data_IF_349657437559
#
_entry.id   IF_349657437559
#
_cell.length_a   1.000
_cell.length_b   1.000
_cell.length_c   1.000
_cell.angle_alpha   90.00
_cell.angle_beta   90.00
_cell.angle_gamma   90.00
#
_symmetry.space_group_name_H-M   'P 1'
#
loop_
_entity.id
_entity.type
_entity.pdbx_description
1 polymer ?
#
# COMPACT_ATOMS: atom_id res chain seq x y z
N UNK A 1 39.73 -25.25 -18.53
CA UNK A 1 37.84 -25.71 -18.46
C UNK A 1 37.20 -25.40 -17.16
N UNK A 2 37.44 -26.12 -16.40
CA UNK A 2 37.04 -26.02 -14.79
C UNK A 2 36.80 -24.95 -14.33
N UNK A 3 37.74 -24.18 -14.01
CA UNK A 3 38.00 -22.75 -13.52
C UNK A 3 36.39 -21.73 -14.02
N UNK A 4 36.20 -21.81 -15.62
CA UNK A 4 35.38 -21.17 -15.85
C UNK A 4 33.65 -21.40 -15.65
N UNK A 5 34.03 -22.99 -15.48
CA UNK A 5 32.58 -23.99 -15.13
C UNK A 5 32.34 -23.69 -13.80
N UNK A 6 33.36 -23.40 -12.83
CA UNK A 6 33.19 -23.07 -11.55
C UNK A 6 32.75 -21.85 -11.05
N UNK A 7 32.95 -20.69 -11.98
CA UNK A 7 32.56 -19.27 -12.14
C UNK A 7 30.94 -18.90 -12.61
N UNK A 8 30.14 -19.79 -13.52
CA UNK A 8 29.09 -20.13 -14.18
C UNK A 8 28.40 -20.50 -12.75
N UNK A 9 29.06 -21.86 -12.20
CA UNK A 9 28.02 -22.41 -11.23
C UNK A 9 28.09 -21.40 -10.16
N UNK A 10 28.94 -20.55 -9.89
CA UNK A 10 28.90 -19.95 -8.15
C UNK A 10 27.93 -18.27 -8.77
N UNK A 11 27.88 -17.84 -10.13
CA UNK A 11 27.18 -16.97 -10.28
C UNK A 11 25.56 -17.26 -10.61
N UNK A 12 25.57 -18.56 -11.05
CA UNK A 12 24.05 -19.48 -10.92
C UNK A 12 23.37 -19.53 -9.91
N UNK A 13 24.42 -19.58 -8.64
CA UNK A 13 23.14 -20.03 -7.74
C UNK A 13 23.61 -18.53 -6.89
N UNK A 14 24.40 -17.60 -7.05
CA UNK A 14 24.02 -16.31 -6.38
C UNK A 14 22.79 -15.31 -6.70
N UNK A 15 22.41 -15.94 -8.25
CA UNK A 15 21.51 -15.06 -8.54
C UNK A 15 20.22 -16.31 -8.36
N UNK A 16 20.38 -17.16 -8.00
CA UNK A 16 19.38 -17.77 -7.06
C UNK A 16 18.64 -17.58 -6.24
N UNK A 17 19.84 -17.74 -5.03
CA UNK A 17 19.79 -16.81 -3.96
C UNK A 17 19.30 -15.38 -3.85
N UNK A 18 19.73 -14.59 -4.64
CA UNK A 18 19.49 -13.54 -4.88
C UNK A 18 17.79 -13.26 -5.09
N UNK A 19 16.90 -14.01 -5.60
CA UNK A 19 15.93 -14.21 -6.14
C UNK A 19 15.20 -14.42 -4.68
N UNK A 20 15.42 -15.49 -3.86
CA UNK A 20 14.90 -16.05 -2.68
C UNK A 20 15.11 -15.44 -1.55
N UNK A 21 16.11 -14.06 -1.72
CA UNK A 21 15.99 -13.12 -0.64
C UNK A 21 15.28 -11.73 -0.79
N UNK A 22 14.34 -11.72 -2.17
CA UNK A 22 13.25 -10.95 -1.20
C UNK A 22 12.62 -11.54 -0.96
N UNK A 23 11.84 -11.98 0.46
CA UNK A 23 10.46 -12.92 0.77
C UNK A 23 9.42 -11.77 0.71
N UNK A 24 7.95 -12.47 0.48
CA UNK A 24 7.12 -12.29 -0.09
C UNK A 24 6.87 -10.45 0.11
N UNK A 25 6.67 -10.23 1.64
CA UNK A 25 6.99 -9.07 1.81
C UNK A 25 7.89 -7.89 1.11
N UNK A 26 8.67 -8.47 0.91
CA UNK A 26 9.97 -7.77 0.02
C UNK A 26 9.55 -6.89 -1.39
N UNK A 27 8.70 -7.83 -1.61
CA UNK A 27 8.45 -8.04 -3.40
C UNK A 27 6.99 -7.42 -3.11
N UNK A 28 5.76 -7.25 -2.50
CA UNK A 28 4.72 -7.00 -2.35
C UNK A 28 4.99 -5.23 -1.97
N UNK A 29 5.90 -5.08 -0.93
CA UNK A 29 6.43 -3.85 -0.63
C UNK A 29 7.38 -2.98 -1.61
N UNK A 30 8.41 -3.44 -2.66
CA UNK A 30 8.67 -2.62 -3.79
C UNK A 30 7.85 -2.46 -4.20
N UNK A 31 6.56 -3.49 -4.65
CA UNK A 31 5.73 -3.20 -6.12
C UNK A 31 4.77 -2.27 -6.01
N UNK A 32 4.27 -1.88 -4.13
CA UNK A 32 3.86 -0.51 -3.47
C UNK A 32 4.70 0.34 -3.71
N UNK A 33 5.59 0.85 -3.42
CA UNK A 33 6.73 2.16 -3.28
C UNK A 33 6.82 2.40 -4.48
N UNK A 34 6.85 1.16 -5.63
CA UNK A 34 7.47 1.68 -6.68
C UNK A 34 5.99 2.17 -7.71
N UNK A 35 4.77 2.35 -7.77
CA UNK A 35 3.48 2.40 -7.96
C UNK A 35 4.01 0.88 -9.08
N UNK A 36 3.85 0.06 -9.50
CA UNK A 36 3.83 -1.38 -10.12
C UNK A 36 2.99 -1.88 -9.94
N UNK A 37 1.39 -1.32 -9.93
CA UNK A 37 0.30 -2.16 -9.44
C UNK A 37 -0.19 -2.89 -10.22
N UNK A 38 -0.15 -3.76 -11.71
CA UNK A 38 0.15 -4.43 -11.77
C UNK A 38 0.60 -5.97 -11.74
N UNK A 39 1.85 -5.69 -11.43
CA UNK A 39 2.88 -6.51 -10.69
C UNK A 39 2.63 -6.66 -9.49
N UNK A 40 1.99 -5.64 -8.50
CA UNK A 40 1.45 -6.26 -7.06
C UNK A 40 0.02 -6.98 -7.25
N UNK A 41 -1.12 -6.46 -7.81
CA UNK A 41 -1.96 -7.26 -8.67
C UNK A 41 -1.24 -9.30 -9.06
N UNK A 42 -0.56 -9.67 -9.78
CA UNK A 42 0.05 -10.18 -10.22
C UNK A 42 0.79 -11.29 -8.66
N UNK A 43 1.89 -10.52 -8.09
CA UNK A 43 2.49 -11.04 -6.89
C UNK A 43 1.09 -11.72 -5.68
N UNK A 44 0.16 -11.12 -5.45
CA UNK A 44 -0.65 -10.87 -4.68
C UNK A 44 -1.68 -12.46 -5.29
N UNK A 45 -1.71 -12.70 -6.23
CA UNK A 45 -2.44 -13.39 -6.73
C UNK A 45 -1.22 -15.19 -7.16
N UNK A 46 -0.17 -14.58 -7.12
CA UNK A 46 0.55 -15.93 -7.02
C UNK A 46 1.27 -16.48 -5.44
N UNK A 47 1.10 -15.30 -4.67
CA UNK A 47 1.76 -15.32 -3.15
C UNK A 47 0.80 -16.15 -2.21
N UNK A 48 1.02 -17.14 -1.49
CA UNK A 48 0.06 -17.75 -0.11
C UNK A 48 -0.17 -16.07 0.67
N UNK A 49 -1.22 -16.12 1.14
CA UNK A 49 -1.62 -14.99 1.67
C UNK A 49 -0.98 -14.83 3.26
N UNK A 50 -0.64 -16.41 3.42
CA UNK A 50 -0.29 -16.74 4.72
C UNK A 50 1.34 -16.15 5.03
N UNK A 51 1.99 -16.37 3.94
CA UNK A 51 2.93 -16.15 3.59
C UNK A 51 3.74 -14.45 3.63
N UNK A 52 2.51 -13.75 4.25
CA UNK A 52 2.79 -12.40 3.59
C UNK A 52 2.55 -11.91 4.97
N UNK A 53 3.08 -10.74 5.38
CA UNK A 53 2.36 -9.45 6.85
C UNK A 53 1.28 -9.53 6.67
N UNK A 54 0.13 -9.58 7.89
CA UNK A 54 -1.45 -9.76 7.36
C UNK A 54 -1.58 -8.35 6.92
N UNK A 55 -0.72 -7.28 7.22
CA UNK A 55 -0.98 -6.13 7.33
C UNK A 55 -0.79 -5.54 5.98
N UNK A 56 0.42 -5.27 5.59
CA UNK A 56 0.96 -5.44 4.12
C UNK A 56 0.10 -6.11 3.10
N UNK A 57 -0.17 -7.25 3.33
CA UNK A 57 -1.17 -7.71 2.19
C UNK A 57 -2.42 -7.00 2.34
N UNK A 58 -2.85 -6.69 3.86
CA UNK A 58 -4.27 -5.60 3.42
C UNK A 58 -4.37 -4.41 2.95
N UNK A 59 -2.96 -3.76 2.97
CA UNK A 59 -2.84 -2.33 2.54
C UNK A 59 -2.59 -2.62 0.86
N UNK A 60 -1.70 -3.61 0.57
CA UNK A 60 -1.37 -4.22 -0.81
C UNK A 60 -3.12 -4.12 -1.94
N UNK A 61 -3.90 -5.26 -1.47
CA UNK A 61 -5.03 -5.50 -1.45
C UNK A 61 -5.74 -4.23 -1.84
N UNK A 62 -5.69 -3.03 -0.63
CA UNK A 62 -6.88 -2.25 -0.55
C UNK A 62 -6.28 -0.70 -2.03
N UNK A 63 -5.22 -0.77 -2.04
CA UNK A 63 -4.06 0.12 -3.05
C UNK A 63 -4.64 -1.06 -4.40
N UNK A 64 -4.12 -1.84 -4.72
CA UNK A 64 -4.77 -2.96 -5.70
C UNK A 64 -6.55 -2.68 -6.18
N UNK A 65 -7.20 -2.47 -5.27
CA UNK A 65 -8.60 -2.33 -5.44
C UNK A 65 -9.00 -0.70 -6.02
N UNK A 66 -8.10 0.51 -5.19
CA UNK A 66 -8.32 1.11 -5.80
C UNK A 66 -7.56 2.04 -7.16
N UNK A 67 -6.58 1.24 -7.43
CA UNK A 67 -5.45 1.43 -8.73
C UNK A 67 -6.56 0.80 -9.94
N UNK A 68 -7.05 -0.22 -9.40
CA UNK A 68 -8.19 -1.03 -10.23
C UNK A 68 -9.42 -0.51 -10.68
N UNK A 69 -9.74 0.43 -10.24
CA UNK A 69 -11.06 1.13 -10.10
C UNK A 69 -12.14 0.82 -9.75
N UNK A 70 -12.20 0.02 -8.15
CA UNK A 70 -12.75 -0.72 -7.41
C UNK A 70 -13.25 -0.04 -6.11
N UNK A 71 -13.65 1.02 -6.22
CA UNK A 71 -13.71 1.71 -5.32
C UNK A 71 -14.30 1.46 -3.79
N UNK A 72 -15.33 0.55 -4.13
CA UNK A 72 -16.40 0.05 -2.93
C UNK A 72 -15.39 -1.22 -2.44
N UNK A 73 -14.96 -2.05 -3.13
CA UNK A 73 -13.77 -3.01 -2.57
C UNK A 73 -12.54 -2.49 -1.41
N UNK A 74 -12.19 -1.27 -2.25
CA UNK A 74 -11.22 -0.42 -1.24
C UNK A 74 -11.70 0.14 -0.25
N UNK A 75 -12.52 0.53 0.10
CA UNK A 75 -13.43 1.42 0.69
C UNK A 75 -13.71 0.17 2.17
N UNK A 76 -14.09 -1.44 1.53
CA UNK A 76 -14.32 -2.61 2.40
C UNK A 76 -13.30 -3.30 3.04
N UNK A 77 -12.01 -2.95 2.57
CA UNK A 77 -10.61 -3.21 3.36
C UNK A 77 -9.92 -1.83 4.27
N UNK A 78 -10.14 -0.72 3.50
CA UNK A 78 -9.85 0.27 4.03
C UNK A 78 -10.75 0.62 5.24
N UNK A 79 -11.84 0.12 5.26
CA UNK A 79 -12.47 0.43 6.88
C UNK A 79 -12.09 -0.30 7.73
N UNK A 80 -11.98 -1.97 7.12
CA UNK A 80 -11.24 -3.01 8.22
C UNK A 80 -10.35 -2.36 8.94
N UNK A 81 -9.02 -2.20 8.08
CA UNK A 81 -7.96 -1.22 8.33
C UNK A 81 -7.62 -0.67 9.37
N UNK A 82 -8.59 0.41 9.19
CA UNK A 82 -8.69 2.25 9.63
C UNK A 82 -9.52 1.49 11.06
N UNK A 83 -10.40 0.65 11.21
CA UNK A 83 -11.09 0.33 12.09
C UNK A 83 -10.62 -0.47 13.50
N UNK A 84 -9.15 -1.28 12.78
CA UNK A 84 -9.14 -2.73 13.59
C UNK A 84 -7.70 -2.56 13.80
N UNK A 85 -7.08 -2.25 13.12
CA UNK A 85 -5.29 -1.94 13.25
C UNK A 85 -4.40 -0.59 12.74
N UNK A 86 -5.16 0.26 12.94
CA UNK A 86 -4.15 1.60 13.24
C UNK A 86 -3.11 1.71 14.02
N UNK A 87 -2.91 0.92 15.01
CA UNK A 87 -2.28 0.41 15.75
C UNK A 87 -0.52 0.02 14.72
N UNK A 88 -0.85 -1.24 14.09
CA UNK A 88 0.04 -2.14 13.15
C UNK A 88 0.03 -1.26 12.13
N UNK A 89 -0.84 -0.27 11.64
CA UNK A 89 -0.21 0.16 10.33
C UNK A 89 0.75 1.72 10.51
N UNK A 90 0.46 2.04 11.69
CA UNK A 90 1.38 3.36 12.40
C UNK A 90 1.52 4.38 11.09
N UNK A 91 2.97 4.66 10.88
CA UNK A 91 2.80 5.91 10.15
C UNK A 91 1.92 5.52 8.67
N UNK A 92 1.56 4.17 8.15
CA UNK A 92 0.68 4.14 7.20
C UNK A 92 -0.85 4.77 7.36
N UNK A 93 -1.10 5.03 8.56
CA UNK A 93 -2.57 5.39 8.82
C UNK A 93 -3.32 6.53 7.89
N UNK A 94 -2.55 7.09 8.01
CA UNK A 94 -2.81 8.96 7.31
C UNK A 94 -3.11 8.50 5.71
N UNK A 95 -1.83 7.71 5.37
CA UNK A 95 -1.67 7.42 3.91
C UNK A 95 -3.13 6.42 3.65
N UNK A 96 -3.78 5.67 4.29
CA UNK A 96 -4.78 4.35 4.28
C UNK A 96 -6.54 5.53 4.25
N UNK A 97 -6.06 6.16 5.44
CA UNK A 97 -7.48 7.23 5.60
C UNK A 97 -7.58 8.22 4.32
N UNK A 98 -6.45 9.01 3.62
CA UNK A 98 -6.11 9.77 3.16
C UNK A 98 -7.09 8.63 1.64
N UNK A 99 -6.44 7.98 1.32
CA UNK A 99 -6.93 6.75 0.40
C UNK A 99 -8.53 6.23 0.50
N UNK A 100 -9.40 6.25 1.74
CA UNK A 100 -10.61 6.02 1.98
C UNK A 100 -11.31 7.04 1.02
N UNK A 101 -10.57 8.22 1.99
CA UNK A 101 -11.85 9.03 1.17
C UNK A 101 -11.68 9.47 -0.10
N UNK A 102 -10.43 9.77 -0.73
CA UNK A 102 -10.66 9.17 -2.44
C UNK A 102 -11.70 8.29 -3.10
N UNK A 103 -11.54 7.07 -2.17
CA UNK A 103 -12.26 5.86 -2.57
C UNK A 103 -14.07 6.51 -2.39
N UNK A 104 -14.47 6.94 -1.07
CA UNK A 104 -15.78 7.26 -1.15
C UNK A 104 -16.24 8.15 -2.05
N UNK A 105 -15.46 9.48 -2.05
CA UNK A 105 -15.67 9.99 -3.10
C UNK A 105 -15.99 9.40 -4.35
N UNK A 106 -15.22 8.57 -5.17
CA UNK A 106 -15.39 7.87 -6.09
C UNK A 106 -16.73 7.09 -6.01
N UNK A 107 -17.40 6.58 -4.58
CA UNK A 107 -18.43 5.86 -4.48
C UNK A 107 -19.64 7.08 -4.50
N UNK A 108 -19.84 8.47 -4.36
CA UNK A 108 -20.29 9.09 -4.59
C UNK A 108 -21.45 9.43 -2.89
N UNK A 109 -20.28 8.96 -2.23
CA UNK A 109 -20.24 9.42 -0.94
C UNK A 109 -19.68 10.56 0.14
N UNK A 110 -19.75 11.20 -1.01
CA UNK A 110 -19.24 13.16 -1.14
C UNK A 110 -18.90 13.77 0.53
N UNK A 111 -20.05 13.44 0.81
CA UNK A 111 -20.33 14.33 2.48
C UNK A 111 -19.24 13.22 3.46
N UNK A 112 -19.30 12.25 3.46
CA UNK A 112 -18.53 11.19 4.62
C UNK A 112 -17.18 11.80 3.78
N UNK A 113 -16.67 11.60 2.52
CA UNK A 113 -15.71 11.90 2.02
C UNK A 113 -14.69 13.35 2.29
N UNK A 114 -15.58 14.54 2.55
CA UNK A 114 -15.57 15.90 2.82
C UNK A 114 -15.30 15.89 4.44
N UNK A 115 -15.75 14.90 5.27
CA UNK A 115 -15.77 15.02 6.58
C UNK A 115 -14.45 14.26 6.94
N UNK A 116 -14.05 13.36 6.33
CA UNK A 116 -12.74 12.55 6.82
C UNK A 116 -12.04 13.48 6.35
N UNK A 117 -11.73 14.15 5.12
CA UNK A 117 -10.65 14.65 4.86
C UNK A 117 -10.61 16.26 5.54
N UNK A 118 -11.67 16.65 6.25
CA UNK A 118 -11.52 17.82 7.25
C UNK A 118 -10.60 17.52 8.53
N UNK A 119 -11.57 16.28 8.77
CA UNK A 119 -10.88 15.72 10.42
C UNK A 119 -9.29 15.46 10.11
N UNK A 120 -8.84 15.34 8.73
CA UNK A 120 -7.71 14.62 8.45
C UNK A 120 -6.58 16.17 8.73
N UNK A 121 -6.90 17.21 7.75
CA UNK A 121 -6.35 18.67 7.84
C UNK A 121 -5.69 18.89 8.93
N UNK A 122 -7.13 19.27 10.31
CA UNK A 122 -7.29 19.47 11.36
C UNK A 122 -6.42 18.56 12.29
N UNK A 123 -6.20 17.49 12.25
CA UNK A 123 -4.72 16.46 12.74
C UNK A 123 -3.59 16.94 12.41
N UNK A 124 -3.48 17.19 11.34
CA UNK A 124 -2.10 17.85 10.46
C UNK A 124 -1.86 19.12 10.96
N UNK A 125 -2.63 19.89 11.34
CA UNK A 125 -2.46 21.45 11.70
C UNK A 125 -1.85 21.42 12.97
N UNK A 126 -2.61 20.24 14.00
CA UNK A 126 -2.39 20.06 15.57
C UNK A 126 -1.32 19.38 15.35
N UNK A 127 -0.51 19.15 14.53
CA UNK A 127 0.62 18.34 14.37
C UNK A 127 2.19 19.35 14.25
N UNK A 128 1.34 20.83 13.50
CA UNK A 128 2.47 22.06 13.24
C UNK A 128 2.39 22.23 11.87
N UNK A 129 1.95 20.79 10.68
CA UNK A 129 1.77 21.16 9.15
C UNK A 129 1.14 22.74 9.19
N UNK A 130 2.05 23.36 7.85
CA UNK A 130 1.49 24.75 7.85
C UNK A 130 0.53 24.19 6.47
N UNK A 131 -0.40 25.33 6.41
CA UNK A 131 -1.42 25.52 5.11
C UNK A 131 -0.82 25.10 3.77
N UNK A 132 0.38 24.84 3.77
CA UNK A 132 1.23 24.39 1.97
C UNK A 132 1.28 23.12 2.48
N UNK A 133 1.44 22.62 3.35
CA UNK A 133 1.30 20.66 3.40
C UNK A 133 -0.02 20.43 3.31
N UNK A 134 -0.89 20.82 4.03
CA UNK A 134 -2.45 20.46 3.97
C UNK A 134 -2.79 20.80 2.71
N UNK A 135 -2.59 21.93 1.78
CA UNK A 135 -3.42 22.30 1.04
C UNK A 135 -4.26 21.09 -0.10
N UNK A 136 -3.10 20.74 -0.34
CA UNK A 136 -3.66 19.25 -1.26
C UNK A 136 -5.26 18.33 -0.52
N UNK A 137 -5.21 18.17 0.81
CA UNK A 137 -6.18 17.74 1.68
C UNK A 137 -7.50 18.49 1.70
N UNK A 138 -7.22 19.71 2.08
CA UNK A 138 -8.28 20.88 2.10
C UNK A 138 -8.98 21.38 1.05
N UNK A 139 -8.50 20.85 -0.60
CA UNK A 139 -8.89 20.97 -1.90
C UNK A 139 -10.33 19.90 -2.08
N UNK A 140 -9.95 18.83 -1.12
CA UNK A 140 -10.65 17.71 -1.46
C UNK A 140 -11.75 17.56 -0.50
N UNK A 141 -11.58 18.24 0.47
CA UNK A 141 -12.78 18.55 1.76
C UNK A 141 -13.45 19.29 0.90
#
# INVERSE_FOLDING_TARGET
>A
MARRLLTILLLSTAAMLASQAQNADGRIGTCMNEGRWFDLAHELNVTPADSVNPILYKMAVAMTHHYFNRPDSACTVLGDLLNNHQEELGDNTLSMAVLMGLNLARTDRYAEAADLMQSLCGQLEAMGADSTQTAGLSIMA
#
